data_IF_645683950009
#
_entry.id   IF_645683950009
#
_cell.length_a   1.000
_cell.length_b   1.000
_cell.length_c   1.000
_cell.angle_alpha   90.00
_cell.angle_beta   90.00
_cell.angle_gamma   90.00
#
_symmetry.space_group_name_H-M   'P 1'
#
loop_
_entity.id
_entity.type
_entity.pdbx_description
1 polymer ?
#
# COMPACT_ATOMS: atom_id res chain seq x y z
N UNK A 1 8.95 -6.66 -38.53
CA UNK A 1 8.98 -6.48 -36.79
C UNK A 1 7.44 -5.96 -36.45
N UNK A 2 6.68 -6.63 -36.06
CA UNK A 2 5.34 -6.55 -35.80
C UNK A 2 5.36 -5.57 -34.33
N UNK A 3 5.37 -4.62 -33.89
CA UNK A 3 5.58 -3.77 -32.38
C UNK A 3 4.71 -2.15 -32.87
N UNK A 4 4.05 -1.86 -33.80
CA UNK A 4 3.45 -0.31 -33.44
C UNK A 4 1.98 -1.22 -34.70
N UNK A 5 0.62 -1.50 -33.97
CA UNK A 5 -0.32 -1.30 -34.32
C UNK A 5 -1.72 -0.45 -33.58
N UNK A 6 -1.13 -0.32 -32.30
CA UNK A 6 -1.85 0.65 -31.03
C UNK A 6 -1.35 1.47 -30.21
N UNK A 7 -1.08 2.49 -30.76
CA UNK A 7 -0.83 3.59 -29.49
C UNK A 7 -1.84 3.79 -28.41
N UNK A 8 -3.07 3.65 -28.79
CA UNK A 8 -4.00 3.65 -27.72
C UNK A 8 -4.00 2.47 -27.05
N UNK A 9 -3.55 1.10 -27.07
CA UNK A 9 -2.91 0.12 -26.13
C UNK A 9 -1.59 0.52 -25.72
N UNK A 10 -0.78 0.10 -25.99
CA UNK A 10 0.35 1.06 -25.33
C UNK A 10 0.50 2.22 -24.18
N UNK A 11 -0.64 2.81 -24.34
CA UNK A 11 -1.26 4.09 -23.80
C UNK A 11 -2.15 3.43 -22.72
N UNK A 12 -3.04 2.66 -22.30
CA UNK A 12 -3.26 2.07 -21.89
C UNK A 12 -2.79 1.01 -21.02
N UNK A 13 -1.63 0.13 -21.54
CA UNK A 13 -1.16 -0.86 -20.89
C UNK A 13 0.01 -0.03 -20.10
N UNK A 14 0.82 1.30 -20.13
CA UNK A 14 1.46 2.23 -19.44
C UNK A 14 0.52 2.45 -18.21
N UNK A 15 -0.66 3.32 -18.36
CA UNK A 15 -1.53 3.59 -17.39
C UNK A 15 -1.56 2.48 -16.41
N UNK A 16 -2.31 1.09 -16.66
CA UNK A 16 -2.64 0.08 -15.76
C UNK A 16 -1.39 -0.33 -15.18
N UNK A 17 0.09 -0.61 -16.14
CA UNK A 17 1.30 -0.79 -14.99
C UNK A 17 1.97 0.17 -14.03
N UNK A 18 1.85 1.57 -14.11
CA UNK A 18 2.05 2.23 -13.45
C UNK A 18 1.07 2.34 -12.21
N UNK A 19 -0.02 2.63 -12.83
CA UNK A 19 -0.96 2.08 -11.55
C UNK A 19 -0.96 0.86 -10.35
N UNK A 20 -0.58 -0.11 -11.15
CA UNK A 20 -0.40 -1.15 -10.53
C UNK A 20 0.98 -1.03 -9.49
N UNK A 21 2.15 -0.95 -9.90
CA UNK A 21 2.80 -0.50 -9.65
C UNK A 21 3.28 0.20 -8.68
N UNK A 22 1.63 1.20 -8.15
CA UNK A 22 1.70 2.12 -7.27
C UNK A 22 0.66 1.35 -5.66
N UNK A 23 -0.53 0.91 -6.43
CA UNK A 23 -1.60 0.55 -5.53
C UNK A 23 -0.82 -0.98 -5.43
N UNK A 24 -0.61 -1.90 -6.26
CA UNK A 24 -0.06 -2.90 -4.78
C UNK A 24 0.57 -3.13 -4.11
N UNK A 25 1.85 -2.42 -3.81
CA UNK A 25 3.01 -2.11 -3.04
C UNK A 25 2.01 -1.24 -1.78
N UNK A 26 1.53 -0.57 -2.18
CA UNK A 26 0.36 0.46 -0.84
C UNK A 26 -0.26 -0.87 -0.35
N UNK A 27 -1.15 -1.56 -1.19
CA UNK A 27 -2.22 -2.45 -0.45
C UNK A 27 -1.70 -3.19 0.61
N UNK A 28 -0.52 -3.81 -0.25
CA UNK A 28 0.11 -4.58 0.79
C UNK A 28 0.86 -4.38 1.89
N UNK A 29 1.06 -3.29 1.82
CA UNK A 29 1.78 -2.63 3.47
C UNK A 29 0.48 -2.41 4.28
N UNK A 30 -0.54 -1.24 3.55
CA UNK A 30 -1.13 -1.46 4.61
C UNK A 30 -2.27 -2.47 5.43
N UNK A 31 -2.07 -3.55 4.48
CA UNK A 31 -2.72 -5.27 5.01
C UNK A 31 -1.49 -5.43 6.13
N UNK A 32 -0.43 -5.06 5.65
CA UNK A 32 0.45 -5.38 6.70
C UNK A 32 0.11 -4.85 8.18
N UNK A 33 -0.28 -3.75 8.37
CA UNK A 33 0.01 -2.83 9.25
C UNK A 33 -1.80 -3.33 9.92
N UNK A 34 -2.40 -3.67 8.90
CA UNK A 34 -3.85 -4.02 10.08
C UNK A 34 -3.55 -5.82 10.18
N UNK A 35 -3.15 -6.59 9.60
CA UNK A 35 -2.11 -7.74 10.43
C UNK A 35 -1.16 -7.82 11.57
N UNK A 36 -0.51 -6.56 11.85
CA UNK A 36 0.42 -5.95 13.01
C UNK A 36 -0.48 -5.90 13.92
N UNK A 37 -1.97 -4.64 13.49
CA UNK A 37 -2.58 -4.41 15.13
C UNK A 37 -3.92 -5.83 15.22
N UNK A 38 -3.67 -6.61 14.39
CA UNK A 38 -4.51 -7.91 15.02
C UNK A 38 -3.97 -8.60 15.84
N UNK A 39 -3.27 -8.53 15.79
CA UNK A 39 -2.17 -9.73 16.03
C UNK A 39 -1.80 -8.95 17.55
N UNK A 40 -1.50 -7.64 17.68
CA UNK A 40 -1.53 -7.47 18.97
C UNK A 40 -2.79 -6.86 19.47
N UNK A 41 -4.04 -7.21 19.19
CA UNK A 41 -5.37 -7.05 19.66
C UNK A 41 -5.54 -8.56 20.28
N UNK A 42 -4.94 -9.48 19.77
CA UNK A 42 -5.24 -10.86 20.17
C UNK A 42 -4.44 -11.51 21.11
N UNK A 43 -3.37 -10.66 21.07
CA UNK A 43 -2.22 -10.97 22.94
C UNK A 43 -3.50 -10.22 23.65
N UNK A 44 -3.63 -8.61 23.73
CA UNK A 44 -4.20 -8.35 24.62
C UNK A 44 -5.54 -8.99 25.35
N UNK A 45 -6.08 -9.75 24.33
CA UNK A 45 -7.57 -10.39 24.36
C UNK A 45 -7.10 -11.72 24.99
N UNK A 46 -5.92 -12.18 25.59
CA UNK A 46 -5.17 -13.34 25.84
C UNK A 46 -6.35 -14.57 26.44
N UNK A 47 -7.33 -13.94 26.64
CA UNK A 47 -8.28 -15.48 28.04
C UNK A 47 -9.79 -14.77 27.69
N UNK A 48 -9.60 -14.34 26.68
CA UNK A 48 -11.81 -14.12 26.11
C UNK A 48 -12.08 -14.38 24.83
N UNK A 49 -11.02 -15.10 24.02
CA UNK A 49 -11.28 -15.65 22.94
C UNK A 49 -12.14 -16.74 22.24
N UNK A 50 -13.26 -16.46 22.78
CA UNK A 50 -14.00 -17.67 21.96
C UNK A 50 -14.56 -17.65 20.63
N UNK A 51 -14.93 -18.80 20.30
CA UNK A 51 -15.11 -19.06 18.90
C UNK A 51 -15.80 -18.44 18.17
N UNK A 52 -17.00 -17.84 18.73
CA UNK A 52 -17.71 -16.79 18.22
C UNK A 52 -16.78 -15.51 17.99
N UNK A 53 -16.01 -14.72 18.60
CA UNK A 53 -15.12 -13.65 18.47
C UNK A 53 -14.24 -14.14 17.27
N UNK A 54 -13.67 -15.22 17.52
CA UNK A 54 -12.38 -15.56 16.21
C UNK A 54 -13.60 -15.71 14.37
N UNK A 55 -14.92 -15.77 14.58
CA UNK A 55 -15.78 -15.87 13.31
C UNK A 55 -16.01 -14.84 13.18
N UNK A 56 -16.26 -13.03 14.30
CA UNK A 56 -16.45 -11.89 13.85
C UNK A 56 -15.05 -11.47 13.14
N UNK A 57 -13.69 -11.53 14.06
CA UNK A 57 -12.72 -11.18 13.10
C UNK A 57 -12.50 -12.04 11.69
N UNK A 58 -12.80 -12.95 11.95
CA UNK A 58 -12.50 -13.65 9.96
C UNK A 58 -13.73 -12.28 9.11
N UNK A 59 -14.79 -12.60 9.57
CA UNK A 59 -15.97 -11.71 8.42
C UNK A 59 -15.45 -10.18 8.66
N UNK A 60 -14.70 -9.63 9.74
CA UNK A 60 -14.06 -7.95 9.66
C UNK A 60 -12.85 -7.89 8.72
N UNK A 61 -12.37 -8.98 8.47
CA UNK A 61 -11.09 -8.72 7.85
C UNK A 61 -11.25 -9.09 6.21
N UNK A 62 -12.28 -9.77 5.61
CA UNK A 62 -13.09 -9.92 4.46
C UNK A 62 -13.12 -7.98 4.01
N UNK A 63 -14.19 -7.55 5.05
CA UNK A 63 -14.44 -5.93 5.10
C UNK A 63 -12.87 -5.16 5.27
N UNK A 64 -12.40 -4.93 6.48
CA UNK A 64 -10.87 -4.45 5.51
C UNK A 64 -10.38 -4.54 4.64
N UNK A 65 -9.74 -5.67 4.27
CA UNK A 65 -8.91 -6.05 2.74
C UNK A 65 -9.91 -5.02 1.88
N UNK A 66 -11.47 -5.29 1.50
CA UNK A 66 -12.02 -4.41 1.00
C UNK A 66 -11.65 -3.24 0.78
N UNK A 67 -12.32 -2.62 2.09
CA UNK A 67 -11.64 -1.25 2.20
C UNK A 67 -10.53 -0.43 2.12
N UNK A 68 -9.38 -1.51 2.46
CA UNK A 68 -7.89 -0.74 2.12
C UNK A 68 -7.57 -0.75 0.71
N UNK A 69 -8.53 -1.94 -0.63
CA UNK A 69 -8.38 -2.07 -1.39
C UNK A 69 -8.86 -0.45 -2.70
N UNK A 70 -10.39 -0.73 -1.61
CA UNK A 70 -11.19 0.54 -2.19
C UNK A 70 -10.28 2.17 -1.79
N UNK A 71 -9.90 1.96 -0.70
CA UNK A 71 -8.75 3.66 -0.05
C UNK A 71 -8.17 4.14 -1.15
N UNK A 72 -6.90 2.84 -1.09
CA UNK A 72 -5.63 3.06 -1.82
C UNK A 72 -5.82 3.04 -3.08
N UNK A 73 -7.45 2.63 -4.06
CA UNK A 73 -8.18 2.54 -5.12
C UNK A 73 -7.88 3.95 -5.65
N UNK A 74 -9.01 4.63 -4.64
CA UNK A 74 -9.60 6.24 -4.88
C UNK A 74 -8.48 6.86 -4.86
N UNK A 75 -7.51 6.35 -3.82
CA UNK A 75 -6.17 7.37 -4.00
C UNK A 75 -5.50 8.06 -4.91
N UNK A 76 -5.50 6.64 -5.24
CA UNK A 76 -4.19 6.72 -6.95
C UNK A 76 -5.52 6.68 -8.40
N UNK A 77 -6.65 6.75 -8.17
CA UNK A 77 -7.43 6.90 -9.34
C UNK A 77 -7.35 8.50 -10.10
N UNK A 78 -6.64 9.39 -9.65
CA UNK A 78 -6.54 10.48 -10.18
C UNK A 78 -5.09 10.67 -11.20
N UNK A 79 -4.45 9.65 -11.00
CA UNK A 79 -3.25 9.74 -11.33
C UNK A 79 -3.01 9.16 -12.94
N UNK A 80 -4.05 8.38 -13.11
CA UNK A 80 -4.08 7.41 -14.59
C UNK A 80 -4.93 8.70 -15.58
N UNK A 81 -5.10 10.09 -15.62
CA UNK A 81 -5.92 11.09 -15.99
C UNK A 81 -4.97 11.49 -16.63
N UNK A 82 -3.52 11.71 -15.62
CA UNK A 82 -2.54 12.81 -16.23
C UNK A 82 -1.47 12.28 -16.96
N UNK A 83 -1.19 10.76 -17.29
CA UNK A 83 -0.06 10.39 -18.24
C UNK A 83 -0.40 10.61 -19.50
N UNK A 84 0.23 11.54 -19.82
CA UNK A 84 1.02 11.83 -21.55
C UNK A 84 1.83 10.93 -22.19
N UNK A 85 1.98 10.63 -22.91
CA UNK A 85 2.53 9.94 -24.17
C UNK A 85 3.62 10.66 -24.97
N UNK A 86 5.01 10.56 -24.38
CA UNK A 86 6.17 11.61 -25.01
C UNK A 86 6.84 10.96 -25.82
N UNK A 87 6.88 10.93 -27.30
CA UNK A 87 7.62 10.48 -28.20
C UNK A 87 8.99 11.01 -28.53
N UNK A 88 10.04 10.30 -28.17
CA UNK A 88 10.98 10.70 -28.23
C UNK A 88 11.63 11.02 -29.55
N UNK A 89 12.12 12.58 -29.47
CA UNK A 89 12.74 13.36 -30.50
C UNK A 89 13.92 12.29 -31.05
N UNK A 90 13.68 11.47 -32.12
CA UNK A 90 14.76 11.80 -32.86
C UNK A 90 15.86 12.69 -33.91
N UNK A 91 17.21 12.67 -33.66
CA UNK A 91 18.13 13.90 -33.82
C UNK A 91 18.07 14.34 -35.56
N UNK A 92 17.05 13.30 -36.33
CA UNK A 92 16.77 13.62 -37.55
C UNK A 92 15.61 13.95 -38.07
N UNK A 93 15.18 13.89 -36.94
CA UNK A 93 12.96 14.71 -37.83
C UNK A 93 12.26 13.16 -37.94
N UNK A 94 12.57 12.16 -37.88
CA UNK A 94 11.74 10.73 -38.10
C UNK A 94 11.12 11.02 -37.00
N UNK A 95 9.96 10.42 -36.49
CA UNK A 95 9.33 9.92 -35.24
C UNK A 95 9.50 8.41 -35.08
N UNK A 96 10.66 7.83 -34.57
CA UNK A 96 11.22 6.57 -34.44
C UNK A 96 11.94 6.08 -32.84
N UNK A 97 11.11 7.44 -31.98
CA UNK A 97 11.70 6.71 -30.70
C UNK A 97 10.80 5.71 -29.97
N UNK A 98 11.21 5.57 -29.09
CA UNK A 98 9.93 4.80 -28.49
C UNK A 98 9.28 5.42 -27.43
N UNK A 99 8.21 5.06 -27.70
CA UNK A 99 6.94 6.24 -26.52
C UNK A 99 7.56 5.78 -25.56
N UNK A 100 7.78 6.94 -24.42
CA UNK A 100 8.24 7.21 -23.03
C UNK A 100 6.82 7.14 -22.40
N UNK A 101 6.18 6.94 -21.35
CA UNK A 101 5.09 7.22 -20.63
C UNK A 101 5.78 8.16 -19.33
N UNK A 102 5.01 9.33 -19.48
CA UNK A 102 5.84 10.06 -18.29
C UNK A 102 4.19 10.81 -18.04
N UNK A 103 4.82 11.24 -16.25
CA UNK A 103 3.31 11.84 -15.49
C UNK A 103 3.60 12.92 -15.90
N UNK A 104 2.92 13.93 -16.73
CA UNK A 104 2.99 15.32 -16.95
C UNK A 104 1.65 16.51 -15.84
N UNK A 105 2.50 16.68 -14.80
CA UNK A 105 1.57 17.66 -14.23
C UNK A 105 0.59 18.72 -14.67
N UNK A 106 0.20 19.34 -15.47
CA UNK A 106 0.39 20.99 -16.18
C UNK A 106 -0.25 21.92 -14.87
N UNK A 107 -0.10 21.64 -13.85
CA UNK A 107 -0.66 22.41 -12.82
C UNK A 107 0.45 22.20 -11.63
N UNK A 108 1.08 23.05 -11.02
CA UNK A 108 1.95 22.97 -9.87
C UNK A 108 1.39 22.42 -8.30
N UNK A 109 -0.19 22.99 -8.61
CA UNK A 109 -0.40 22.52 -7.35
C UNK A 109 -0.79 21.13 -7.58
N UNK A 110 -1.12 20.17 -8.54
CA UNK A 110 -1.25 18.67 -8.65
C UNK A 110 -0.17 18.09 -8.70
N UNK A 111 1.13 18.88 -9.02
CA UNK A 111 2.32 18.14 -8.64
C UNK A 111 2.59 17.77 -6.75
N UNK A 112 2.24 19.01 -6.79
CA UNK A 112 2.85 19.02 -4.62
C UNK A 112 1.53 18.09 -4.23
N UNK A 113 0.16 18.20 -4.29
CA UNK A 113 -0.84 17.03 -3.89
C UNK A 113 -0.34 15.82 -3.90
N UNK A 114 0.32 15.25 -5.88
CA UNK A 114 0.91 13.89 -5.45
C UNK A 114 1.96 13.98 -4.78
N UNK A 115 3.05 15.04 -4.64
CA UNK A 115 4.32 14.51 -3.70
C UNK A 115 3.66 14.30 -2.36
N UNK A 116 2.60 15.21 -1.74
CA UNK A 116 2.23 14.71 -0.21
C UNK A 116 1.63 13.46 -0.55
N UNK A 117 0.49 12.67 -1.17
CA UNK A 117 -0.35 11.68 -1.14
C UNK A 117 1.10 10.52 -1.18
N UNK A 118 2.31 10.25 -2.18
CA UNK A 118 3.22 9.71 -2.29
C UNK A 118 3.81 9.60 -1.49
N UNK A 119 4.55 10.74 -0.26
CA UNK A 119 4.59 10.42 1.12
C UNK A 119 3.85 10.01 2.19
N UNK A 120 2.59 10.65 2.07
CA UNK A 120 1.97 9.35 3.15
C UNK A 120 1.60 8.53 3.09
N UNK A 121 1.60 7.91 1.86
CA UNK A 121 1.30 6.23 1.33
C UNK A 121 2.32 5.55 1.47
N UNK A 122 4.03 6.16 1.77
CA UNK A 122 4.84 5.29 2.04
C UNK A 122 5.45 5.74 3.88
N UNK A 123 5.14 7.14 4.12
CA UNK A 123 5.16 7.15 5.32
C UNK A 123 4.30 6.43 6.56
N UNK A 124 3.40 7.04 6.07
CA UNK A 124 1.92 5.79 7.16
C UNK A 124 2.19 4.85 7.59
N UNK A 125 2.45 3.71 6.59
CA UNK A 125 2.00 2.17 6.70
C UNK A 125 3.63 1.86 7.27
N UNK A 126 4.58 2.46 7.32
CA UNK A 126 5.87 2.10 8.06
C UNK A 126 6.12 2.61 9.49
N UNK A 127 5.52 3.60 9.96
CA UNK A 127 5.62 3.69 11.61
C UNK A 127 4.53 3.36 11.62
N UNK A 128 3.27 2.81 10.95
CA UNK A 128 2.34 2.21 11.81
C UNK A 128 2.78 0.62 11.91
N UNK A 129 3.24 -0.13 11.31
CA UNK A 129 3.95 -1.09 11.44
C UNK A 129 5.00 -1.41 11.96
N UNK A 130 6.10 -0.64 12.09
CA UNK A 130 7.43 -0.51 12.84
C UNK A 130 6.52 -0.32 14.37
N UNK A 131 5.53 0.67 14.60
CA UNK A 131 5.13 0.72 16.10
C UNK A 131 4.28 -0.37 16.32
N UNK A 132 3.36 -0.64 15.61
CA UNK A 132 2.81 -1.76 15.94
C UNK A 132 3.58 -3.43 16.43
N UNK A 133 4.72 -3.82 15.99
CA UNK A 133 5.41 -4.71 15.69
C UNK A 133 5.97 -4.66 16.96
N UNK A 134 6.96 -3.36 17.28
CA UNK A 134 7.84 -2.97 18.57
C UNK A 134 6.46 -2.83 19.73
N UNK A 135 5.77 -2.27 19.60
CA UNK A 135 4.36 -2.28 20.48
C UNK A 135 3.85 -4.36 21.48
N UNK A 136 3.94 -4.68 20.18
CA UNK A 136 3.73 -6.26 20.37
C UNK A 136 5.08 -6.92 21.17
N UNK A 137 6.09 -6.82 20.52
CA UNK A 137 7.60 -7.81 21.28
C UNK A 137 7.53 -7.14 22.34
N UNK A 138 7.68 -5.40 22.92
CA UNK A 138 7.98 -5.23 24.58
C UNK A 138 6.12 -5.52 25.28
N UNK A 139 5.45 -5.61 25.04
CA UNK A 139 4.37 -6.37 25.45
C UNK A 139 4.54 -7.81 26.00
N UNK A 140 4.93 -8.60 24.59
CA UNK A 140 5.38 -9.83 25.58
C UNK A 140 6.24 -10.34 26.12
N UNK A 141 7.57 -9.49 25.70
CA UNK A 141 8.70 -9.50 26.71
C UNK A 141 8.37 -9.42 28.07
N UNK A 142 7.52 -7.92 28.53
CA UNK A 142 7.35 -7.83 29.59
C UNK A 142 6.28 -8.74 30.66
N UNK A 143 5.24 -9.81 29.26
CA UNK A 143 4.36 -10.75 30.03
C UNK A 143 5.11 -11.71 30.53
N UNK A 144 6.22 -12.36 29.71
CA UNK A 144 7.07 -13.40 29.70
C UNK A 144 8.26 -13.23 31.08
N UNK A 145 8.34 -11.91 31.21
CA UNK A 145 9.09 -11.96 32.98
C UNK A 145 8.18 -11.37 33.71
N UNK A 146 6.70 -10.94 33.26
CA UNK A 146 5.97 -11.18 34.51
C UNK A 146 5.63 -12.67 35.06
N UNK A 147 5.44 -13.48 34.29
CA UNK A 147 5.54 -15.02 35.07
C UNK A 147 6.70 -15.59 35.14
N UNK A 148 7.64 -15.52 34.70
CA UNK A 148 8.88 -15.99 35.42
C UNK A 148 9.22 -15.09 36.57
N UNK A 149 8.98 -14.15 37.01
CA UNK A 149 9.48 -13.56 38.34
C UNK A 149 8.51 -13.88 39.53
N UNK A 150 7.02 -14.45 38.94
CA UNK A 150 5.97 -14.85 40.01
C UNK A 150 6.53 -16.30 40.14
N UNK A 151 6.88 -17.12 39.43
CA UNK A 151 7.42 -18.36 39.26
C UNK A 151 8.58 -18.84 40.09
N UNK A 152 9.41 -17.48 40.07
CA UNK A 152 10.55 -17.90 41.00
C UNK A 152 10.68 -17.08 42.58
N UNK A 153 9.27 -16.67 42.84
CA UNK A 153 8.86 -15.72 44.26
C UNK A 153 7.75 -16.99 45.18
N UNK A 154 7.92 -18.43 44.08
CA UNK A 154 6.54 -19.45 44.60
C UNK A 154 7.52 -20.73 45.54
#
# INVERSE_FOLDING_TARGET
MYLIENIYLIKILCQLSEYFSRLLPSVFDWLTVCISIERTYTLIKDVHFTKLSALKTLKLSRWIILIVFLFNGFITLHRPFYFELIDEPTINGGKQGHPWCILDFKSASWDSYENFINIFQLIAPMILNLGSSLFFLLYKIKHELRILRKNHQR
#
